data_IF_987691298338
#
_entry.id   IF_987691298338
#
_cell.length_a   1.000
_cell.length_b   1.000
_cell.length_c   1.000
_cell.angle_alpha   90.00
_cell.angle_beta   90.00
_cell.angle_gamma   90.00
#
_symmetry.space_group_name_H-M   'P 1'
#
loop_
_entity.id
_entity.type
_entity.pdbx_description
1 polymer ?
#
# COMPACT_ATOMS: atom_id res chain seq x y z
N UNK A 1 -1.61 2.56 -4.56
CA UNK A 1 -2.82 1.66 -4.68
C UNK A 1 -3.04 1.13 -6.11
N UNK A 2 -4.40 0.87 -6.01
CA UNK A 2 -4.70 0.73 -7.66
C UNK A 2 -4.97 1.50 -8.18
N UNK A 3 -3.57 2.14 -9.22
CA UNK A 3 -3.86 3.45 -9.32
C UNK A 3 -3.27 4.57 -8.88
N UNK A 4 -2.40 5.32 -8.73
CA UNK A 4 -2.22 6.42 -7.99
C UNK A 4 -2.90 7.69 -8.11
N UNK A 5 -4.12 7.56 -9.20
CA UNK A 5 -4.78 8.24 -10.09
C UNK A 5 -6.06 8.04 -9.67
N UNK A 6 -6.36 6.91 -9.20
CA UNK A 6 -7.82 6.30 -9.13
C UNK A 6 -8.55 5.54 -10.55
N UNK A 7 -7.72 5.44 -11.21
CA UNK A 7 -8.03 5.30 -13.18
C UNK A 7 -7.46 3.61 -13.47
N UNK A 8 -8.04 2.87 -13.60
CA UNK A 8 -7.68 1.17 -13.96
C UNK A 8 -7.84 1.26 -15.64
N UNK A 9 -7.24 0.61 -16.40
CA UNK A 9 -7.65 0.67 -17.87
C UNK A 9 -8.07 1.58 -18.40
N UNK A 10 -7.79 3.06 -18.30
CA UNK A 10 -8.68 4.36 -18.65
C UNK A 10 -9.92 4.28 -18.01
N UNK A 11 -10.62 3.90 -17.38
CA UNK A 11 -11.34 4.14 -16.47
C UNK A 11 -11.38 4.24 -14.90
N UNK A 12 -12.34 5.61 -14.58
CA UNK A 12 -12.11 5.82 -13.13
C UNK A 12 -12.87 4.50 -12.49
N UNK A 13 -11.89 4.44 -11.31
CA UNK A 13 -12.27 3.49 -10.15
C UNK A 13 -13.26 3.54 -9.15
N UNK A 14 -14.84 3.13 -9.08
CA UNK A 14 -15.62 3.73 -8.53
C UNK A 14 -15.55 2.80 -7.28
N UNK A 15 -15.32 1.90 -7.11
CA UNK A 15 -15.20 1.11 -5.43
C UNK A 15 -14.02 -0.31 -5.53
N UNK A 16 -13.26 -0.13 -4.47
CA UNK A 16 -12.52 -1.41 -4.66
C UNK A 16 -12.52 -1.97 -2.97
N UNK A 17 -12.24 -3.58 -3.21
CA UNK A 17 -12.26 -3.98 -2.00
C UNK A 17 -11.56 -5.79 -2.03
N UNK A 18 -11.10 -6.06 -1.06
CA UNK A 18 -10.57 -7.18 -1.63
C UNK A 18 -11.01 -8.72 -1.98
N UNK A 19 -10.71 -8.88 -3.29
CA UNK A 19 -11.56 -10.41 -3.66
C UNK A 19 -12.01 -11.57 -2.60
N UNK A 20 -12.50 -12.13 -2.51
CA UNK A 20 -12.93 -13.23 -1.46
C UNK A 20 -12.50 -14.28 -2.62
N UNK A 21 -11.81 -15.39 -1.93
CA UNK A 21 -11.39 -16.47 -1.72
C UNK A 21 -12.90 -17.10 -2.05
N UNK A 22 -11.62 -18.14 -2.73
CA UNK A 22 -12.77 -19.82 -2.79
C UNK A 22 -13.56 -20.96 -1.48
N UNK A 23 -12.27 -20.19 -0.27
CA UNK A 23 -12.89 -20.87 1.18
C UNK A 23 -13.57 -20.26 1.59
N UNK A 24 -14.20 -18.51 1.20
CA UNK A 24 -14.73 -17.62 1.85
C UNK A 24 -16.08 -18.49 2.49
N UNK A 25 -16.76 -18.64 3.50
CA UNK A 25 -18.70 -18.55 3.97
C UNK A 25 -18.87 -17.77 4.16
N UNK A 26 -20.15 -17.33 4.53
CA UNK A 26 -20.88 -16.32 4.61
C UNK A 26 -20.68 -16.09 5.98
N UNK A 27 -20.24 -17.25 7.01
CA UNK A 27 -20.14 -17.29 8.52
C UNK A 27 -18.57 -17.08 8.76
N UNK A 28 -17.67 -17.08 7.47
CA UNK A 28 -16.29 -16.84 7.87
C UNK A 28 -15.72 -16.54 6.42
N UNK A 29 -15.96 -14.91 6.14
CA UNK A 29 -15.78 -14.70 4.93
C UNK A 29 -14.00 -14.52 4.88
N UNK A 30 -13.35 -14.93 4.09
CA UNK A 30 -12.18 -15.35 3.51
C UNK A 30 -11.62 -14.71 2.44
N UNK A 31 -10.89 -13.36 2.35
CA UNK A 31 -10.35 -12.83 1.18
C UNK A 31 -8.80 -12.95 0.63
N UNK A 32 -8.59 -12.65 -0.69
CA UNK A 32 -7.40 -12.48 -1.03
C UNK A 32 -6.80 -11.49 -0.19
N UNK A 33 -5.40 -11.61 0.24
CA UNK A 33 -4.76 -10.49 0.74
C UNK A 33 -3.74 -9.44 -0.29
N UNK A 34 -4.10 -9.83 -1.61
CA UNK A 34 -3.42 -9.26 -2.72
C UNK A 34 -3.81 -8.89 -3.94
N UNK A 35 -5.14 -9.47 -3.92
CA UNK A 35 -6.12 -9.28 -5.27
C UNK A 35 -7.33 -8.33 -4.66
N UNK A 36 -7.42 -7.35 -5.65
CA UNK A 36 -8.61 -6.53 -5.28
C UNK A 36 -9.92 -7.07 -6.58
N UNK A 37 -11.45 -6.92 -5.77
CA UNK A 37 -12.47 -6.58 -6.95
C UNK A 37 -12.14 -5.00 -7.11
N UNK A 38 -12.87 -4.71 -8.41
CA UNK A 38 -12.59 -3.35 -8.47
C UNK A 38 -14.37 -3.10 -9.70
N UNK A 39 -14.78 -2.01 -9.42
CA UNK A 39 -15.72 -1.61 -9.61
C UNK A 39 -15.60 -0.33 -10.56
N UNK A 40 -15.42 -0.38 -12.07
CA UNK A 40 -15.09 0.85 -13.19
C UNK A 40 -16.36 1.60 -13.54
N UNK A 41 -15.97 2.59 -13.57
CA UNK A 41 -17.07 3.91 -13.58
C UNK A 41 -18.42 3.23 -14.71
N UNK A 42 -17.64 2.04 -15.84
CA UNK A 42 -18.90 1.62 -16.80
C UNK A 42 -19.51 0.49 -16.29
N UNK A 43 -19.94 0.58 -15.13
CA UNK A 43 -20.40 -0.70 -13.84
C UNK A 43 -19.46 -1.76 -14.44
N UNK A 44 -18.25 -2.03 -15.06
CA UNK A 44 -18.21 -3.50 -14.97
C UNK A 44 -17.05 -3.69 -13.63
N UNK A 45 -16.81 -4.92 -13.03
CA UNK A 45 -16.16 -5.65 -12.40
C UNK A 45 -14.89 -6.03 -13.24
N UNK A 46 -13.97 -5.82 -12.55
CA UNK A 46 -12.58 -6.31 -12.92
C UNK A 46 -11.73 -6.47 -11.69
N UNK A 47 -10.53 -7.64 -11.65
CA UNK A 47 -10.16 -7.87 -10.22
C UNK A 47 -8.96 -7.89 -10.84
N UNK A 48 -7.88 -6.76 -10.01
CA UNK A 48 -6.61 -6.17 -9.88
C UNK A 48 -5.72 -6.73 -9.02
N UNK A 49 -4.34 -6.37 -9.57
CA UNK A 49 -3.34 -6.56 -8.33
C UNK A 49 -3.51 -5.63 -7.63
N UNK A 50 -3.17 -5.89 -6.22
CA UNK A 50 -3.55 -4.96 -5.45
C UNK A 50 -1.60 -4.39 -4.60
N UNK A 51 -0.62 -4.80 -5.37
CA UNK A 51 0.63 -3.95 -5.38
C UNK A 51 0.76 -2.73 -6.13
N UNK A 52 1.36 -1.86 -5.56
CA UNK A 52 1.76 -0.06 -6.07
C UNK A 52 2.05 -0.18 -7.90
N UNK A 53 1.38 0.88 -8.18
CA UNK A 53 1.46 0.73 -9.97
C UNK A 53 1.06 -0.32 -10.65
N UNK A 54 0.91 -1.59 -10.16
CA UNK A 54 0.48 -2.65 -10.66
C UNK A 54 -0.94 -2.83 -11.34
N UNK A 55 -1.24 -2.02 -12.99
CA UNK A 55 -2.47 -2.28 -13.60
C UNK A 55 -2.48 -3.67 -14.56
N UNK A 56 -2.20 -4.51 -13.48
CA UNK A 56 -2.15 -5.95 -14.16
C UNK A 56 -4.02 -6.83 -13.99
N UNK A 57 -4.92 -6.72 -14.66
CA UNK A 57 -6.33 -6.91 -14.42
C UNK A 57 -6.71 -8.47 -15.46
N UNK A 58 -8.09 -9.05 -14.66
CA UNK A 58 -8.47 -10.01 -14.92
C UNK A 58 -9.76 -9.92 -14.55
N UNK A 59 -11.00 -10.49 -15.42
CA UNK A 59 -12.09 -11.21 -15.33
C UNK A 59 -12.41 -12.17 -13.84
N UNK A 60 -11.29 -12.32 -13.85
CA UNK A 60 -11.68 -13.43 -12.06
C UNK A 60 -10.56 -13.23 -11.42
N UNK A 61 -10.75 -12.92 -9.81
CA UNK A 61 -9.75 -13.15 -9.11
C UNK A 61 -8.50 -14.86 -8.90
N UNK A 62 -9.24 -15.44 -9.25
CA UNK A 62 -7.97 -16.71 -9.69
C UNK A 62 -6.68 -16.33 -10.71
N UNK A 63 -7.13 -15.74 -11.62
CA UNK A 63 -6.47 -15.11 -12.97
C UNK A 63 -5.68 -14.33 -12.10
N UNK A 64 -5.57 -13.11 -11.50
CA UNK A 64 -4.81 -12.55 -10.58
C UNK A 64 -4.57 -12.78 -9.82
N UNK A 65 -4.43 -14.03 -8.87
CA UNK A 65 -3.53 -14.71 -7.95
C UNK A 65 -2.04 -15.24 -8.13
N UNK A 66 -1.88 -15.43 -9.04
CA UNK A 66 -0.77 -16.58 -9.72
C UNK A 66 0.77 -15.09 -9.92
N UNK A 67 -0.08 -13.87 -10.63
CA UNK A 67 0.66 -12.85 -11.05
C UNK A 67 1.21 -11.94 -9.53
N UNK A 68 0.63 -12.27 -8.58
CA UNK A 68 0.85 -11.38 -7.58
C UNK A 68 2.40 -11.95 -6.61
N UNK A 69 2.94 -13.24 -7.45
CA UNK A 69 4.25 -14.33 -7.21
C UNK A 69 5.31 -12.71 -7.63
N UNK A 70 4.79 -12.59 -9.27
CA UNK A 70 6.37 -11.49 -9.49
C UNK A 70 6.68 -10.22 -8.56
N UNK A 71 5.81 -9.81 -7.79
CA UNK A 71 6.02 -9.00 -6.52
C UNK A 71 6.84 -9.74 -5.88
N UNK A 72 6.30 -10.50 -5.43
CA UNK A 72 7.17 -11.23 -4.11
C UNK A 72 8.64 -11.63 -4.29
N UNK A 73 8.55 -12.01 -5.42
CA UNK A 73 10.76 -11.34 -5.41
C UNK A 73 10.93 -10.57 -5.70
N UNK A 74 10.66 -9.54 -6.00
CA UNK A 74 10.64 -8.19 -6.19
C UNK A 74 10.91 -7.85 -4.98
N UNK A 75 10.38 -7.97 -3.81
CA UNK A 75 10.63 -7.44 -2.32
C UNK A 75 11.67 -7.69 -1.55
N UNK A 76 12.20 -9.22 -2.35
CA UNK A 76 13.45 -9.09 -1.59
C UNK A 76 14.51 -8.30 -2.32
N UNK A 77 14.67 -7.34 -2.93
CA UNK A 77 15.71 -5.91 -3.48
C UNK A 77 15.63 -5.84 -1.75
N UNK A 78 17.13 -6.56 -1.56
CA UNK A 78 18.25 -5.72 -0.26
C UNK A 78 18.33 -4.78 -1.15
N UNK A 79 18.86 -3.45 -0.58
CA UNK A 79 18.93 -1.85 -1.21
C UNK A 79 20.05 -2.30 -1.99
N UNK A 80 20.03 -2.57 -3.00
CA UNK A 80 20.85 -2.59 -4.49
C UNK A 80 22.01 -1.61 -3.86
N UNK A 81 23.43 -1.71 -3.61
CA UNK A 81 24.64 -1.28 -3.45
C UNK A 81 24.33 -0.08 -3.93
N UNK A 82 24.91 1.06 -3.08
CA UNK A 82 24.38 2.14 -3.74
C UNK A 82 25.26 2.33 -4.85
N UNK A 83 25.17 2.73 -5.88
CA UNK A 83 25.96 2.59 -7.11
C UNK A 83 27.40 3.22 -6.75
N UNK A 84 28.63 2.86 -7.03
CA UNK A 84 29.22 3.81 -6.95
C UNK A 84 29.91 5.31 -7.42
N UNK A 85 29.98 6.08 -6.19
CA UNK A 85 30.23 7.63 -7.08
C UNK A 85 31.27 7.58 -7.76
N UNK A 86 32.48 6.73 -8.27
CA UNK A 86 32.98 7.26 -9.08
C UNK A 86 32.85 6.59 -10.72
N UNK A 87 31.18 5.73 -10.56
CA UNK A 87 30.72 5.24 -11.60
C UNK A 87 29.56 6.57 -12.46
N UNK A 88 29.90 7.98 -11.46
CA UNK A 88 28.83 8.39 -12.27
C UNK A 88 29.34 9.34 -13.16
N UNK A 89 28.89 9.13 -14.24
CA UNK A 89 29.21 10.18 -15.66
C UNK A 89 29.25 11.92 -14.98
N UNK A 90 30.12 12.48 -15.05
CA UNK A 90 29.63 13.79 -14.86
C UNK A 90 30.06 14.94 -16.34
N UNK A 91 30.90 14.15 -17.28
CA UNK A 91 31.14 14.65 -18.32
C UNK A 91 30.85 15.69 -19.32
N UNK A 92 28.92 15.67 -19.11
CA UNK A 92 28.25 16.15 -19.84
C UNK A 92 27.54 17.75 -19.36
N UNK A 93 27.75 17.89 -18.26
CA UNK A 93 27.23 18.46 -17.66
C UNK A 93 28.12 20.22 -17.32
N UNK A 94 27.21 21.06 -17.51
CA UNK A 94 28.53 22.21 -17.14
C UNK A 94 28.49 22.61 -15.67
N UNK A 95 29.19 23.26 -14.72
CA UNK A 95 30.16 23.54 -13.31
C UNK A 95 28.38 24.07 -13.09
N UNK A 96 27.22 24.99 -13.46
CA UNK A 96 26.05 25.45 -12.58
C UNK A 96 25.06 24.35 -12.02
N UNK A 97 25.25 23.14 -13.68
CA UNK A 97 24.00 22.22 -13.60
C UNK A 97 25.31 21.27 -12.35
N UNK A 98 25.95 20.90 -11.88
CA UNK A 98 26.70 20.34 -11.26
C UNK A 98 25.93 20.62 -9.79
N UNK A 99 26.51 22.04 -9.55
CA UNK A 99 26.21 22.51 -8.12
C UNK A 99 24.60 22.60 -8.03
N UNK A 100 23.68 23.16 -9.11
CA UNK A 100 22.08 23.00 -8.64
C UNK A 100 21.74 21.50 -8.32
N UNK A 101 22.48 20.49 -8.84
CA UNK A 101 22.24 18.84 -8.44
C UNK A 101 22.53 18.57 -7.18
N UNK A 102 24.00 19.14 -6.90
CA UNK A 102 24.63 19.05 -5.39
C UNK A 102 23.19 19.86 -4.39
N UNK A 103 22.93 20.96 -4.76
CA UNK A 103 22.00 21.55 -3.87
C UNK A 103 20.62 20.96 -3.94
N UNK A 104 20.23 20.09 -4.66
CA UNK A 104 18.97 19.69 -4.87
C UNK A 104 18.87 17.74 -3.78
N UNK A 105 20.37 18.02 -4.08
CA UNK A 105 20.27 16.69 -3.25
C UNK A 105 20.93 16.65 -1.94
N UNK A 106 21.30 17.82 -1.16
CA UNK A 106 21.62 18.21 -0.21
C UNK A 106 19.82 18.62 0.60
N UNK A 107 19.31 19.10 -0.31
CA UNK A 107 17.65 19.53 -0.10
C UNK A 107 17.08 18.35 0.21
N UNK A 108 17.11 17.22 -0.74
CA UNK A 108 16.67 16.10 -0.19
C UNK A 108 16.24 15.21 0.64
N UNK A 109 18.10 15.39 0.84
CA UNK A 109 18.33 14.26 1.81
C UNK A 109 17.83 15.37 3.77
N UNK A 110 17.56 16.39 3.51
CA UNK A 110 16.96 17.06 5.04
C UNK A 110 15.46 17.02 4.90
N UNK A 111 14.91 17.04 3.58
CA UNK A 111 13.36 16.79 4.04
C UNK A 111 13.23 14.75 3.84
N UNK A 112 14.15 14.05 3.61
CA UNK A 112 14.00 12.60 3.90
C UNK A 112 14.09 12.34 5.39
N UNK A 113 14.84 13.48 6.21
CA UNK A 113 15.42 12.91 7.32
C UNK A 113 13.85 13.25 8.26
N UNK A 114 13.53 14.42 8.11
CA UNK A 114 12.59 14.92 8.67
C UNK A 114 11.27 13.87 8.36
N UNK A 115 10.71 13.95 7.16
CA UNK A 115 9.73 12.83 6.82
C UNK A 115 10.03 11.63 7.41
N UNK A 116 11.33 10.55 7.76
CA UNK A 116 11.77 9.66 8.72
C UNK A 116 11.04 9.65 10.35
N UNK A 117 11.28 11.19 10.81
CA UNK A 117 11.39 10.88 12.18
C UNK A 117 9.60 11.29 12.37
N UNK A 118 8.99 12.09 11.26
CA UNK A 118 7.35 11.97 11.35
C UNK A 118 6.84 10.42 10.86
N UNK A 119 7.31 9.98 10.30
CA UNK A 119 7.36 8.34 10.30
C UNK A 119 7.39 7.41 11.41
N UNK A 120 8.31 7.62 12.47
CA UNK A 120 8.94 6.91 13.46
C UNK A 120 7.69 7.41 14.49
N UNK A 121 7.32 8.84 14.41
CA UNK A 121 6.70 9.29 15.54
C UNK A 121 4.90 8.69 15.03
N UNK A 122 4.90 9.11 14.42
CA UNK A 122 3.45 8.31 13.97
C UNK A 122 3.55 6.99 14.32
N UNK A 123 4.12 5.87 13.92
CA UNK A 123 4.37 4.65 14.41
C UNK A 123 4.30 3.98 15.45
N UNK A 124 5.78 5.57 16.08
CA UNK A 124 4.75 5.25 18.23
C UNK A 124 3.36 5.62 18.69
N UNK A 125 3.16 6.71 18.06
CA UNK A 125 1.54 7.15 18.29
C UNK A 125 0.60 5.91 18.21
N UNK A 126 0.67 5.38 17.08
CA UNK A 126 -0.29 4.26 16.50
C UNK A 126 -0.18 3.22 17.49
N UNK A 127 0.85 2.71 17.88
CA UNK A 127 1.56 1.54 19.08
C UNK A 127 0.98 1.78 20.30
N UNK A 128 0.92 3.31 20.46
CA UNK A 128 0.38 3.67 22.21
C UNK A 128 -1.25 3.46 21.85
N UNK A 129 -1.45 3.98 20.86
CA UNK A 129 -2.93 3.99 20.83
C UNK A 129 -3.95 2.63 20.71
N UNK A 130 -2.88 1.59 19.88
CA UNK A 130 -3.30 0.30 19.52
C UNK A 130 -3.87 -0.21 21.63
N UNK A 131 -3.46 -0.18 21.96
CA UNK A 131 -4.22 -1.08 23.28
C UNK A 131 -4.96 -0.67 23.78
N UNK A 132 -4.93 0.82 23.85
CA UNK A 132 -6.30 1.73 24.25
C UNK A 132 -7.35 1.55 23.42
N UNK A 133 -7.59 1.44 22.28
CA UNK A 133 -8.37 0.78 21.38
C UNK A 133 -9.12 -0.45 21.93
N UNK A 134 -8.20 -1.42 21.88
CA UNK A 134 -8.64 -2.64 22.19
C UNK A 134 -9.23 -2.63 23.81
N UNK A 135 -8.59 -2.17 24.47
CA UNK A 135 -9.68 -2.06 26.00
C UNK A 135 -10.94 -1.64 25.81
N UNK A 136 -11.04 -0.20 24.83
CA UNK A 136 -12.38 0.39 24.73
C UNK A 136 -13.03 -0.82 24.18
N UNK A 137 -12.83 -1.44 22.89
CA UNK A 137 -13.78 -2.32 22.16
C UNK A 137 -13.99 -3.21 23.60
N UNK A 138 -13.40 -3.73 24.33
CA UNK A 138 -13.65 -4.85 25.33
C UNK A 138 -14.82 -4.29 26.62
N UNK A 139 -14.17 -2.87 26.64
CA UNK A 139 -15.15 -2.88 27.53
C UNK A 139 -16.81 -2.17 26.98
N UNK A 140 -16.72 -1.64 25.99
CA UNK A 140 -18.01 -1.72 25.35
C UNK A 140 -19.03 -3.11 25.05
N UNK A 141 -18.35 -4.20 24.72
CA UNK A 141 -18.56 -5.40 24.37
C UNK A 141 -19.40 -5.60 25.78
N UNK A 142 -18.52 -5.55 27.03
CA UNK A 142 -19.00 -5.89 27.95
C UNK A 142 -20.09 -5.50 28.46
N UNK A 143 -20.33 -4.33 28.51
CA UNK A 143 -21.91 -2.85 28.49
C UNK A 143 -22.85 -3.86 27.65
N UNK A 144 -22.73 -3.97 26.14
CA UNK A 144 -23.20 -4.55 25.42
C UNK A 144 -23.96 -6.08 26.28
N UNK A 145 -23.49 -7.00 25.95
CA UNK A 145 -24.05 -8.37 27.37
C UNK A 145 -24.48 -8.07 28.22
N UNK A 146 -23.48 -7.03 29.09
CA UNK A 146 -24.86 -6.41 30.53
C UNK A 146 -26.33 -6.32 30.08
N UNK A 147 -26.49 -5.11 28.97
CA UNK A 147 -27.40 -4.73 28.62
C UNK A 147 -28.25 -5.90 27.53
N UNK A 148 -28.28 -6.94 26.85
CA UNK A 148 -28.73 -8.15 26.30
C UNK A 148 -29.10 -8.75 27.68
N UNK A 149 -27.90 -9.20 28.28
CA UNK A 149 -28.82 -9.86 29.70
C UNK A 149 -29.86 -9.38 30.38
N UNK A 150 -30.17 -8.08 30.63
CA UNK A 150 -31.26 -7.48 31.34
C UNK A 150 -32.80 -7.17 30.50
N UNK A 151 -32.33 -7.73 29.03
CA UNK A 151 -33.52 -7.59 28.31
C UNK A 151 -34.47 -8.82 28.28
#
# INVERSE_FOLDING_TARGET
MATDNGILNGLEVIEFEFAETPRSTPENPRYFKEVLKVLLADGTVVYNCAWPNCEFTRSKASGVWPHTKVHKNTTATAPKAAPDPSTIDVSGLTLAELVDRAQKTTWLAAELATTRKKLTRATRELEELKPRVRNAEKQLKTIRDAFAAAA
#
